data_IF_977883526994
#
_entry.id   IF_977883526994
#
_cell.length_a   1.000
_cell.length_b   1.000
_cell.length_c   1.000
_cell.angle_alpha   90.00
_cell.angle_beta   90.00
_cell.angle_gamma   90.00
#
_symmetry.space_group_name_H-M   'P 1'
#
loop_
_entity.id
_entity.type
_entity.pdbx_description
1 polymer ?
#
# COMPACT_ATOMS: atom_id res chain seq x y z
N UNK A 1 -19.54 15.74 15.61
CA UNK A 1 -17.92 15.37 15.75
C UNK A 1 -17.22 15.10 16.37
N UNK A 2 -17.38 14.94 17.53
CA UNK A 2 -16.77 13.70 18.35
C UNK A 2 -16.60 12.87 18.21
N UNK A 3 -17.75 12.09 17.40
CA UNK A 3 -17.48 10.17 17.37
C UNK A 3 -16.85 9.86 16.40
N UNK A 4 -16.22 10.92 14.97
CA UNK A 4 -15.35 10.50 14.22
C UNK A 4 -14.00 10.36 14.61
N UNK A 5 -13.64 11.39 15.31
CA UNK A 5 -12.22 11.83 16.18
C UNK A 5 -12.09 10.63 17.20
N UNK A 6 -13.36 10.21 17.82
CA UNK A 6 -13.01 9.11 19.06
C UNK A 6 -12.50 7.66 18.20
N UNK A 7 -13.53 7.46 16.74
CA UNK A 7 -13.51 6.41 16.20
C UNK A 7 -11.82 6.67 15.35
N UNK A 8 -11.37 7.62 14.84
CA UNK A 8 -9.98 7.58 14.70
C UNK A 8 -8.84 7.12 15.38
N UNK A 9 -8.95 7.90 16.27
CA UNK A 9 -8.31 7.67 17.68
C UNK A 9 -8.15 6.05 18.09
N UNK A 10 -8.91 5.37 18.23
CA UNK A 10 -9.65 4.14 18.65
C UNK A 10 -8.60 3.11 17.47
N UNK A 11 -8.85 3.72 15.75
CA UNK A 11 -8.19 2.37 14.97
C UNK A 11 -6.69 2.97 15.03
N UNK A 12 -6.82 4.04 15.52
CA UNK A 12 -4.74 4.45 15.17
C UNK A 12 -4.42 3.79 16.15
N UNK A 13 -4.66 3.75 17.40
CA UNK A 13 -4.33 2.83 18.45
C UNK A 13 -4.08 1.53 18.30
N UNK A 14 -5.83 1.17 17.74
CA UNK A 14 -5.51 -0.70 17.43
C UNK A 14 -4.47 -0.82 16.66
N UNK A 15 -4.29 -0.43 15.78
CA UNK A 15 -2.92 -0.63 14.41
C UNK A 15 -1.82 -0.20 15.00
N UNK A 16 -1.29 0.61 15.74
CA UNK A 16 -0.12 0.27 16.39
C UNK A 16 0.28 -0.81 17.50
N UNK A 17 -0.48 -1.17 18.36
CA UNK A 17 -0.73 -2.08 19.31
C UNK A 17 -0.49 -3.63 18.08
N UNK A 18 -1.73 -4.10 17.43
CA UNK A 18 -1.59 -4.81 16.72
C UNK A 18 -1.12 -5.26 15.39
N UNK A 19 -0.68 -4.05 14.95
CA UNK A 19 0.29 -4.54 13.55
C UNK A 19 1.93 -4.74 13.80
N UNK A 20 2.07 -5.88 13.35
CA UNK A 20 3.54 -6.32 13.70
C UNK A 20 4.56 -5.35 12.66
N UNK A 21 5.82 -4.69 13.38
CA UNK A 21 7.07 -4.39 12.89
C UNK A 21 7.34 -3.78 11.05
N UNK A 22 6.99 -5.11 10.94
CA UNK A 22 7.57 -5.40 9.26
C UNK A 22 6.01 -5.55 8.20
N UNK A 23 4.78 -5.37 8.88
CA UNK A 23 4.17 -5.03 7.97
C UNK A 23 3.66 -3.51 8.24
N UNK A 24 3.86 -3.24 8.97
CA UNK A 24 4.27 -1.41 9.21
C UNK A 24 5.21 -1.37 8.13
N UNK A 25 6.20 -1.87 7.65
CA UNK A 25 7.00 -1.49 6.73
C UNK A 25 6.40 -1.73 5.23
N UNK A 26 5.87 -2.64 5.23
CA UNK A 26 4.94 -2.93 3.72
C UNK A 26 4.05 -1.87 3.59
N UNK A 27 3.21 -1.31 4.42
CA UNK A 27 1.96 -0.53 4.55
C UNK A 27 2.83 0.96 4.42
N UNK A 28 3.80 1.45 4.95
CA UNK A 28 5.17 2.59 4.23
C UNK A 28 5.13 2.37 3.17
N UNK A 29 5.51 1.13 2.39
CA UNK A 29 5.87 1.38 1.44
C UNK A 29 4.74 1.63 0.24
N UNK A 30 3.79 0.69 0.81
CA UNK A 30 2.72 0.98 0.02
C UNK A 30 1.91 2.48 -0.21
N UNK A 31 2.17 2.90 0.78
CA UNK A 31 1.84 4.66 1.13
C UNK A 31 2.81 5.35 -0.17
N UNK A 32 3.85 5.19 -0.12
CA UNK A 32 4.82 5.66 -1.06
C UNK A 32 4.40 5.36 -2.40
N UNK A 33 4.53 4.14 -2.35
CA UNK A 33 3.98 4.15 -4.17
C UNK A 33 2.45 4.66 -4.39
N UNK A 34 1.31 4.65 -3.56
CA UNK A 34 0.21 5.46 -3.50
C UNK A 34 0.52 6.62 -4.26
N UNK A 35 1.44 7.16 -3.01
CA UNK A 35 1.40 8.99 -3.47
C UNK A 35 2.22 9.41 -4.81
N UNK A 36 3.34 8.53 -4.90
CA UNK A 36 3.90 8.35 -6.39
C UNK A 36 3.01 8.67 -7.42
N UNK A 37 2.06 7.54 -7.55
CA UNK A 37 1.18 7.22 -8.86
C UNK A 37 0.07 8.69 -8.39
N UNK A 38 -0.15 9.25 -7.67
CA UNK A 38 -0.96 10.19 -7.49
C UNK A 38 -0.39 11.45 -7.91
N UNK A 39 1.09 11.30 -7.94
CA UNK A 39 2.00 12.94 -8.54
C UNK A 39 2.16 12.51 -9.71
N UNK A 40 2.29 11.15 -9.77
CA UNK A 40 2.61 11.09 -11.34
C UNK A 40 1.27 11.31 -12.51
N UNK A 41 -0.25 11.27 -11.86
CA UNK A 41 -1.30 11.44 -12.39
C UNK A 41 -1.75 12.75 -12.44
N UNK A 42 -1.27 13.68 -10.95
CA UNK A 42 -1.55 14.97 -11.42
C UNK A 42 -0.83 15.81 -12.30
N UNK A 43 0.51 15.16 -12.43
CA UNK A 43 1.03 15.97 -13.56
C UNK A 43 1.04 15.45 -14.84
N UNK A 44 0.57 14.85 -15.05
CA UNK A 44 0.25 14.40 -16.61
C UNK A 44 -1.42 15.12 -16.69
N UNK A 45 -2.21 15.16 -15.65
CA UNK A 45 -3.17 16.06 -15.69
C UNK A 45 -2.80 17.86 -15.85
N UNK A 46 -1.79 18.33 -15.61
CA UNK A 46 -1.49 19.62 -15.01
C UNK A 46 -0.69 20.10 -16.50
N UNK A 47 0.47 19.16 -17.17
CA UNK A 47 1.51 19.46 -17.88
C UNK A 47 0.66 18.76 -19.41
N UNK A 48 -0.22 18.12 -19.19
CA UNK A 48 -0.49 17.46 -20.60
C UNK A 48 0.44 15.96 -20.77
N UNK A 49 -0.48 15.26 -21.49
CA UNK A 49 0.07 13.82 -21.83
C UNK A 49 1.26 13.58 -22.62
N UNK A 50 2.00 14.58 -23.43
CA UNK A 50 3.58 13.87 -23.91
C UNK A 50 4.93 14.08 -23.21
N UNK A 51 5.24 12.50 -23.04
CA UNK A 51 5.53 11.25 -23.77
C UNK A 51 4.27 10.30 -22.86
N UNK A 52 3.27 10.32 -24.36
CA UNK A 52 2.28 9.23 -23.01
C UNK A 52 2.59 7.61 -22.71
N UNK A 53 3.45 7.14 -23.56
CA UNK A 53 3.49 6.42 -23.04
C UNK A 53 4.64 5.45 -22.00
N UNK A 54 5.62 6.89 -21.60
CA UNK A 54 6.20 7.23 -20.42
C UNK A 54 5.39 6.98 -18.97
N UNK A 55 4.25 7.97 -19.17
CA UNK A 55 3.29 8.45 -18.05
C UNK A 55 2.84 6.91 -17.86
N UNK A 56 2.16 6.17 -18.97
CA UNK A 56 1.76 4.93 -18.76
C UNK A 56 2.14 4.01 -17.89
N UNK A 57 3.81 3.43 -18.62
CA UNK A 57 4.64 2.83 -17.83
C UNK A 57 5.09 3.31 -16.40
N UNK A 58 5.28 4.39 -16.34
CA UNK A 58 5.47 4.75 -14.79
C UNK A 58 4.65 4.32 -14.20
N UNK A 59 3.13 4.62 -14.35
CA UNK A 59 2.02 4.74 -13.64
C UNK A 59 1.46 3.26 -13.46
N UNK A 60 1.69 2.43 -14.51
CA UNK A 60 1.02 1.12 -14.78
C UNK A 60 2.48 0.29 -13.07
N UNK A 61 3.74 0.63 -13.74
CA UNK A 61 4.45 0.17 -12.90
C UNK A 61 4.18 0.74 -11.40
N UNK A 62 3.68 1.48 -10.61
CA UNK A 62 3.10 2.18 -9.57
C UNK A 62 1.97 1.41 -8.81
N UNK A 63 0.97 0.67 -9.95
CA UNK A 63 0.26 -0.12 -9.99
C UNK A 63 0.11 -1.43 -9.62
N UNK A 64 1.25 -1.77 -10.22
CA UNK A 64 1.38 -3.25 -10.45
C UNK A 64 2.44 -3.40 -8.84
N UNK A 65 3.48 -2.34 -8.66
CA UNK A 65 3.46 -2.61 -7.35
C UNK A 65 3.15 -2.87 -6.31
N UNK A 66 2.17 -1.71 -6.14
CA UNK A 66 1.07 -1.72 -5.04
C UNK A 66 0.55 -3.23 -5.13
N UNK A 67 0.20 -3.37 -5.95
CA UNK A 67 -1.09 -4.95 -5.81
C UNK A 67 -0.15 -5.79 -5.58
N UNK A 68 1.77 -6.33 -5.73
CA UNK A 68 2.35 -6.74 -5.42
C UNK A 68 2.54 -6.55 -4.03
N UNK A 69 2.96 -5.42 -3.54
CA UNK A 69 3.09 -5.15 -2.08
C UNK A 69 1.89 -5.68 -1.12
N UNK A 70 0.43 -5.75 -1.74
CA UNK A 70 -0.99 -6.04 -0.88
C UNK A 70 -0.82 -7.21 -0.43
N UNK A 71 -0.63 -8.16 -1.67
CA UNK A 71 0.30 -9.53 -1.87
C UNK A 71 1.02 -10.17 -0.66
N UNK A 72 1.95 -9.76 -0.65
CA UNK A 72 2.99 -9.96 -0.11
C UNK A 72 3.04 -9.32 1.72
N UNK A 73 1.95 -8.59 1.90
CA UNK A 73 1.09 -8.21 3.34
C UNK A 73 0.45 -9.11 3.74
N UNK A 74 -0.49 -9.44 2.55
CA UNK A 74 -1.74 -10.61 3.09
C UNK A 74 -0.55 -11.50 3.34
N UNK A 75 0.56 -12.27 3.21
CA UNK A 75 1.16 -13.17 3.20
C UNK A 75 1.72 -13.63 3.91
N UNK A 76 2.46 -12.28 4.15
CA UNK A 76 3.43 -12.39 5.56
C UNK A 76 2.77 -11.89 7.09
N UNK A 77 1.02 -11.78 6.82
CA UNK A 77 0.06 -11.67 8.03
C UNK A 77 0.34 -12.81 8.46
N UNK A 78 0.86 -13.23 10.12
CA UNK A 78 0.72 -14.21 10.57
C UNK A 78 -0.94 -15.09 11.01
N UNK A 79 -1.80 -13.93 10.67
CA UNK A 79 -3.63 -14.20 11.08
C UNK A 79 -3.59 -15.04 9.91
N UNK A 80 -3.11 -15.33 8.37
CA UNK A 80 -3.08 -15.98 7.25
C UNK A 80 -2.65 -16.70 7.66
N UNK A 81 -1.54 -17.21 8.06
CA UNK A 81 -0.84 -18.30 8.01
C UNK A 81 -1.48 -20.12 7.54
N UNK A 82 -2.37 -20.06 8.12
CA UNK A 82 -3.18 -21.20 7.98
C UNK A 82 -4.06 -20.98 6.48
N UNK A 83 -3.89 -20.61 5.84
CA UNK A 83 -4.65 -19.85 4.55
C UNK A 83 -2.96 -20.51 3.53
N UNK A 84 -2.07 -19.93 3.82
CA UNK A 84 -0.61 -20.14 3.36
C UNK A 84 0.31 -21.08 3.84
N UNK A 85 -0.07 -22.17 4.37
CA UNK A 85 0.95 -23.55 4.80
C UNK A 85 1.24 -24.01 4.30
N UNK A 86 1.49 -23.97 2.59
CA UNK A 86 2.55 -24.02 1.47
C UNK A 86 3.75 -23.48 1.52
N UNK A 87 3.23 -22.26 2.25
CA UNK A 87 4.81 -20.55 1.64
C UNK A 87 5.15 -20.41 2.87
N UNK A 88 6.64 -21.24 2.99
CA UNK A 88 7.79 -20.41 4.08
C UNK A 88 7.51 -19.16 3.85
N UNK A 89 8.16 -17.97 4.49
CA UNK A 89 7.91 -16.71 4.62
C UNK A 89 8.86 -15.99 3.84
N UNK A 90 10.43 -16.91 3.40
CA UNK A 90 11.01 -16.52 2.28
C UNK A 90 10.51 -17.16 0.92
N UNK A 91 9.51 -18.07 0.33
CA UNK A 91 9.13 -17.80 -0.64
C UNK A 91 8.17 -17.27 -1.50
#
# INVERSE_FOLDING_TARGET
>A
MNSISTAGQKFFTAYQKDTPRSLKFIDVYMAYILFSGIFQFVYMVLVGTFPYNAFLAGFISTVGSFVLAANLRIQTNARNADKFKTMSPER
#
